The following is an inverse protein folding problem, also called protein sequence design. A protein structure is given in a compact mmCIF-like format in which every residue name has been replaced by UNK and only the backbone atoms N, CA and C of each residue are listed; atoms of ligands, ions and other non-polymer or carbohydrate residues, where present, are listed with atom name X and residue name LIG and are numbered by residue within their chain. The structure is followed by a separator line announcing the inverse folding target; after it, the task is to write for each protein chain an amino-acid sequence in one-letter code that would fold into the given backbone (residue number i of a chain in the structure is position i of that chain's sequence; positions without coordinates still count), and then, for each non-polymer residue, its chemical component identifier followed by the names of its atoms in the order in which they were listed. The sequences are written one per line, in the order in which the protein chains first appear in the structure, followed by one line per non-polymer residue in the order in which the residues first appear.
data_IF_171063481850
#
_entry.id   IF_171063481850
#
_cell.length_a   1.000
_cell.length_b   1.000
_cell.length_c   1.000
_cell.angle_alpha   90.00
_cell.angle_beta   90.00
_cell.angle_gamma   90.00
#
_symmetry.space_group_name_H-M   'P 1'
#
loop_
_entity.id
_entity.type
_entity.pdbx_description
1 polymer ?
#
# COMPACT_ATOMS: atom_id res chain seq x y z
N UNK A 1 10.92 -17.50 9.64
CA UNK A 1 9.36 -17.12 10.37
C UNK A 1 8.92 -15.82 10.11
N UNK A 2 7.29 -15.66 9.74
CA UNK A 2 6.46 -14.75 9.19
C UNK A 2 5.71 -14.17 11.02
N UNK A 3 6.43 -12.95 10.87
CA UNK A 3 5.94 -12.18 12.33
C UNK A 3 4.10 -11.37 11.85
N UNK A 4 3.59 -12.18 12.02
CA UNK A 4 1.80 -11.18 12.13
C UNK A 4 2.02 -10.17 12.37
N UNK A 5 1.13 -9.00 11.77
CA UNK A 5 1.10 -7.53 12.41
C UNK A 5 0.59 -7.60 13.37
N UNK A 6 -0.64 -8.34 14.48
CA UNK A 6 -0.79 -8.33 15.65
C UNK A 6 0.33 -8.41 16.65
N UNK A 7 1.10 -9.88 16.36
CA UNK A 7 2.67 -9.75 16.84
C UNK A 7 3.31 -8.24 16.90
N UNK A 8 3.46 -7.94 16.17
CA UNK A 8 4.25 -6.61 15.74
C UNK A 8 3.86 -5.83 16.75
N UNK A 9 2.11 -5.09 16.86
CA UNK A 9 1.41 -4.02 17.37
C UNK A 9 1.83 -4.96 18.97
N UNK A 10 1.48 -6.32 19.32
CA UNK A 10 1.18 -6.45 20.81
C UNK A 10 3.13 -6.11 21.56
N UNK A 11 3.85 -6.21 20.63
CA UNK A 11 5.14 -6.25 21.23
C UNK A 11 5.31 -4.73 21.27
N UNK A 12 5.26 -4.04 20.32
CA UNK A 12 5.30 -2.72 20.33
C UNK A 12 4.47 -1.95 21.40
N UNK A 13 3.49 -2.31 21.99
CA UNK A 13 2.13 -2.41 22.95
C UNK A 13 3.73 -2.50 24.29
N UNK A 14 3.72 -3.92 24.57
CA UNK A 14 4.19 -4.16 25.75
C UNK A 14 5.85 -3.42 25.87
N UNK A 15 6.32 -3.56 25.17
CA UNK A 15 7.84 -2.76 25.26
C UNK A 15 7.96 -1.31 25.10
N UNK A 16 6.72 -0.40 25.12
CA UNK A 16 6.75 0.89 24.46
C UNK A 16 7.68 1.53 23.78
N UNK A 17 7.73 0.67 22.55
CA UNK A 17 8.39 1.16 21.09
C UNK A 17 6.93 2.33 20.68
N UNK A 18 7.26 3.94 20.38
CA UNK A 18 6.71 4.49 19.92
C UNK A 18 6.74 4.60 17.96
N UNK A 19 5.46 3.20 18.14
CA UNK A 19 5.03 3.16 16.30
C UNK A 19 3.41 3.86 16.30
N UNK A 20 4.02 4.71 15.55
CA UNK A 20 3.04 5.92 15.22
C UNK A 20 2.21 5.95 13.97
N UNK A 21 3.26 4.82 12.82
CA UNK A 21 2.61 4.65 11.80
C UNK A 21 2.73 3.12 10.91
N UNK A 22 2.20 2.19 10.48
CA UNK A 22 2.41 1.52 9.84
C UNK A 22 1.98 1.10 8.44
N UNK A 23 2.99 0.47 7.37
CA UNK A 23 2.24 -0.13 6.14
C UNK A 23 1.71 -1.18 6.22
N UNK A 24 0.78 -1.42 5.16
CA UNK A 24 0.40 -3.05 4.70
C UNK A 24 0.10 -3.28 3.53
N UNK A 25 0.69 -3.94 2.81
CA UNK A 25 0.80 -3.84 0.91
C UNK A 25 0.33 -5.24 1.07
N UNK A 26 -1.18 -4.98 0.15
CA UNK A 26 -1.73 -6.13 0.07
C UNK A 26 -2.13 -6.38 -1.38
N UNK A 27 -1.22 -4.96 -2.07
CA UNK A 27 -1.60 -4.96 -3.75
C UNK A 27 -1.51 -5.71 -5.18
N UNK A 28 -0.94 -7.14 -4.44
CA UNK A 28 -0.66 -8.69 -5.04
C UNK A 28 -1.84 -9.50 -4.93
N UNK A 29 -2.76 -8.80 -4.43
CA UNK A 29 -4.27 -9.36 -4.12
C UNK A 29 -5.47 -9.04 -5.10
N UNK A 30 -6.53 -9.54 -5.26
CA UNK A 30 -7.67 -9.06 -5.79
C UNK A 30 -8.09 -7.80 -5.21
N UNK A 31 -8.63 -7.03 -5.62
CA UNK A 31 -8.94 -5.60 -5.47
C UNK A 31 -9.72 -5.93 -3.93
N UNK A 32 -10.69 -6.98 -3.95
CA UNK A 32 -11.91 -7.12 -2.52
C UNK A 32 -11.19 -7.79 -1.38
N UNK A 33 -10.23 -8.64 -2.17
CA UNK A 33 -8.91 -9.32 -0.63
C UNK A 33 -8.55 -8.06 -0.28
N UNK A 34 -8.07 -6.89 -1.38
CA UNK A 34 -6.63 -6.21 -0.98
C UNK A 34 -8.12 -5.27 0.79
N UNK A 35 -8.99 -5.09 0.12
CA UNK A 35 -9.96 -4.00 1.14
C UNK A 35 -10.22 -4.77 1.91
N UNK A 36 -10.28 -6.16 2.07
CA UNK A 36 -10.83 -6.73 3.87
C UNK A 36 -9.54 -7.10 4.49
N UNK A 37 -8.30 -7.13 3.93
CA UNK A 37 -7.34 -7.37 4.54
C UNK A 37 -7.06 -5.94 5.34
N UNK A 38 -6.67 -4.84 4.22
CA UNK A 38 -6.36 -3.54 4.67
C UNK A 38 -7.23 -3.26 5.93
N UNK A 39 -8.37 -3.33 5.60
CA UNK A 39 -9.86 -2.93 7.02
C UNK A 39 -9.14 -3.95 8.15
N UNK A 40 -8.99 -4.44 8.07
CA UNK A 40 -8.91 -5.51 9.39
C UNK A 40 -7.52 -5.09 10.00
N UNK A 41 -6.61 -4.65 9.16
CA UNK A 41 -4.95 -3.90 9.96
C UNK A 41 -5.63 -3.04 10.32
N UNK A 42 -6.99 -1.89 9.39
CA UNK A 42 -6.90 -0.63 10.48
C UNK A 42 -7.50 -0.32 11.63
N UNK A 43 -8.32 -1.50 11.53
CA UNK A 43 -9.38 -1.97 12.84
C UNK A 43 -8.45 -2.29 14.38
N UNK A 44 -7.17 -2.91 13.81
CA UNK A 44 -6.13 -3.03 14.76
C UNK A 44 -5.42 -1.89 15.30
N UNK A 45 -5.30 -1.11 14.41
CA UNK A 45 -4.24 -0.17 14.98
C UNK A 45 -5.10 1.70 15.34
N UNK A 46 -6.55 1.32 14.62
CA UNK A 46 -7.34 3.00 15.27
C UNK A 46 -6.93 2.82 16.77
N UNK A 47 -7.51 1.94 17.88
CA UNK A 47 -7.43 2.20 18.99
C UNK A 47 -6.15 2.49 19.85
N UNK A 48 -5.01 2.33 18.82
CA UNK A 48 -3.39 2.59 19.39
C UNK A 48 -3.33 3.85 18.40
N UNK A 49 -4.07 4.29 18.26
CA UNK A 49 -3.88 6.05 17.86
C UNK A 49 -2.34 5.67 16.66
N UNK A 50 -2.41 4.60 15.94
CA UNK A 50 -1.25 4.01 14.89
C UNK A 50 -2.25 4.53 13.88
N UNK A 51 -1.59 5.22 12.26
CA UNK A 51 -1.98 5.65 11.40
C UNK A 51 -1.47 4.62 10.38
N UNK A 52 -2.43 4.23 8.96
CA UNK A 52 -2.24 2.83 8.18
C UNK A 52 -2.28 3.40 6.81
N UNK A 53 -0.58 3.35 6.36
CA UNK A 53 -0.41 3.38 5.10
C UNK A 53 -1.09 1.85 3.94
N UNK A 54 -1.54 2.21 2.99
CA UNK A 54 -1.92 0.74 2.03
C UNK A 54 -1.52 0.97 1.15
N UNK A 55 -1.56 -0.15 0.17
CA UNK A 55 -1.11 0.47 -1.72
C UNK A 55 -1.95 -0.27 -1.93
N UNK A 56 -2.26 0.61 -3.47
CA UNK A 56 -3.41 0.31 -4.41
C UNK A 56 -2.41 0.73 -5.78
N UNK A 57 -2.68 -0.54 -6.88
CA UNK A 57 -1.93 -0.81 -7.96
C UNK A 57 -0.73 -1.82 -7.05
N UNK A 58 0.28 -2.21 -8.19
CA UNK A 58 1.13 -2.73 -7.72
C UNK A 58 2.50 -2.38 -8.56
N UNK A 59 3.51 -2.32 -7.38
CA UNK A 59 4.74 -1.30 -7.74
C UNK A 59 5.56 -3.07 -8.02
N UNK A 60 6.45 -3.36 -9.18
CA UNK A 60 6.52 -4.30 -9.65
C UNK A 60 7.99 -4.48 -9.43
N UNK A 61 8.97 -5.16 -9.48
CA UNK A 61 10.38 -5.12 -9.17
C UNK A 61 11.09 -4.80 -10.92
N UNK A 62 11.98 -3.74 -10.22
CA UNK A 62 12.83 -3.34 -11.59
C UNK A 62 13.46 -4.21 -12.75
N UNK A 63 13.62 -5.58 -12.20
CA UNK A 63 14.01 -6.51 -13.36
C UNK A 63 12.78 -7.05 -14.10
N UNK A 64 11.38 -7.29 -13.92
CA UNK A 64 10.39 -7.01 -14.59
C UNK A 64 9.78 -5.96 -15.49
N UNK A 65 10.32 -5.01 -15.03
CA UNK A 65 10.09 -4.06 -16.00
C UNK A 65 10.22 -3.86 -17.41
N UNK A 66 10.19 -4.84 -18.04
CA UNK A 66 9.93 -5.06 -19.53
C UNK A 66 8.36 -4.80 -19.98
N UNK A 67 8.69 -3.52 -20.69
CA UNK A 67 7.47 -3.24 -21.98
C UNK A 67 6.30 -2.85 -21.73
N UNK A 68 5.71 -3.18 -21.13
CA UNK A 68 4.18 -3.01 -20.37
C UNK A 68 3.85 -2.85 -18.87
N UNK A 69 3.90 -2.34 -18.03
CA UNK A 69 3.49 -2.17 -16.89
C UNK A 69 2.28 -1.33 -16.51
N UNK A 70 1.74 -0.83 -17.26
CA UNK A 70 0.49 -0.06 -17.22
C UNK A 70 -0.75 -1.04 -16.93
N UNK A 71 -0.77 -2.79 -16.53
CA UNK A 71 -1.78 -3.45 -16.13
C UNK A 71 -1.73 -2.97 -14.71
N UNK A 72 -0.54 -2.85 -14.13
CA UNK A 72 -0.14 -2.75 -12.23
C UNK A 72 -0.39 -1.17 -11.94
N UNK A 73 -0.70 0.09 -12.65
CA UNK A 73 -0.88 1.41 -12.46
C UNK A 73 -2.24 1.50 -11.14
N UNK A 74 -2.29 1.96 -10.60
CA UNK A 74 -3.28 2.35 -10.16
C UNK A 74 -4.74 2.76 -10.39
N UNK A 75 -5.42 2.40 -10.96
CA UNK A 75 -6.59 2.74 -11.47
C UNK A 75 -7.77 3.88 -10.41
N UNK A 76 -7.78 5.26 -10.96
CA UNK A 76 -8.09 6.21 -10.46
C UNK A 76 -9.95 5.94 -9.96
N UNK A 77 -10.66 5.33 -10.49
CA UNK A 77 -11.78 4.66 -10.70
C UNK A 77 -11.91 4.04 -9.23
N UNK A 78 -11.06 3.19 -8.71
CA UNK A 78 -11.14 2.31 -7.47
C UNK A 78 -10.07 3.18 -6.25
N UNK A 79 -9.61 4.43 -6.45
CA UNK A 79 -8.53 5.01 -5.37
C UNK A 79 -10.07 5.59 -4.44
N UNK A 80 -11.32 6.28 -4.81
CA UNK A 80 -12.25 6.48 -3.87
C UNK A 80 -12.92 5.78 -3.07
N UNK A 81 -13.32 4.68 -3.64
CA UNK A 81 -14.19 3.27 -2.79
C UNK A 81 -13.11 2.71 -1.95
N UNK A 82 -11.68 2.46 -2.31
CA UNK A 82 -10.72 1.80 -1.42
C UNK A 82 -10.43 2.51 -0.58
N UNK A 83 -10.11 3.59 -0.42
CA UNK A 83 -9.98 4.46 0.94
C UNK A 83 -11.09 4.80 1.59
N UNK A 84 -12.23 4.72 1.13
CA UNK A 84 -13.37 5.04 1.55
C UNK A 84 -14.06 3.54 2.96
N UNK A 85 -13.78 2.53 2.31
CA UNK A 85 -13.94 1.58 2.41
C UNK A 85 -13.19 0.54 3.64
N UNK A 86 -11.47 1.09 3.77
CA UNK A 86 -10.83 0.75 4.12
C UNK A 86 -10.33 1.57 5.41
N UNK A 87 -10.54 3.15 5.26
CA UNK A 87 -10.27 4.18 6.64
C UNK A 87 -9.38 4.37 6.38
N UNK A 88 -7.90 4.19 5.97
CA UNK A 88 -6.82 4.43 5.80
C UNK A 88 -6.81 5.77 6.10
N UNK A 89 -5.24 6.22 6.32
CA UNK A 89 -4.60 7.27 6.08
C UNK A 89 -3.55 8.02 5.38
N UNK A 90 -2.93 7.17 4.16
CA UNK A 90 -2.51 7.22 3.38
C UNK A 90 -2.41 5.86 2.29
N UNK A 91 -1.96 6.38 1.21
CA UNK A 91 -2.15 5.42 0.23
C UNK A 91 -0.88 5.67 -0.75
N UNK A 92 -0.28 4.55 -0.85
CA UNK A 92 0.84 4.35 -1.67
C UNK A 92 0.34 3.78 -3.69
N UNK A 93 0.55 4.73 -4.63
CA UNK A 93 0.07 4.69 -6.05
C UNK A 93 1.11 4.07 -6.75
N UNK A 94 1.01 3.35 -7.55
CA UNK A 94 1.70 2.50 -8.52
C UNK A 94 1.57 3.61 -9.83
N UNK A 95 2.30 4.57 -9.85
CA UNK A 95 2.22 5.26 -11.38
C UNK A 95 3.57 5.21 -12.19
N UNK A 96 4.89 4.15 -12.45
CA UNK A 96 5.56 3.87 -13.01
C UNK A 96 7.07 4.08 -12.02
N UNK A 97 6.71 3.87 -10.62
CA UNK A 97 8.01 3.19 -10.22
C UNK A 97 8.01 1.94 -10.07
N UNK A 98 9.24 1.35 -9.71
CA UNK A 98 9.65 -0.01 -9.03
C UNK A 98 10.69 0.04 -7.74
N UNK A 99 10.36 -1.24 -7.17
CA UNK A 99 11.82 -1.66 -6.18
C UNK A 99 12.63 -2.17 -6.87
N UNK A 100 13.94 -1.83 -6.17
CA UNK A 100 15.29 -1.68 -6.60
C UNK A 100 15.73 -0.84 -7.40
N UNK A 101 16.71 -1.52 -8.39
CA UNK A 101 17.84 -0.59 -8.65
C UNK A 101 17.50 -0.59 -10.42
N UNK A 102 17.02 0.78 -10.99
CA UNK A 102 16.41 0.79 -12.12
C UNK A 102 17.62 0.79 -12.88
N UNK A 103 17.06 -0.03 -14.42
CA UNK A 103 18.28 -0.47 -15.58
C UNK A 103 17.89 0.77 -16.84
N UNK A 104 17.20 2.05 -16.22
CA UNK A 104 17.25 2.91 -17.56
C UNK A 104 16.57 3.84 -16.74
N UNK A 105 15.60 4.86 -17.33
CA UNK A 105 14.99 6.03 -16.64
C UNK A 105 13.97 5.91 -16.47
N UNK A 106 13.62 5.72 -15.21
CA UNK A 106 12.11 5.52 -14.70
C UNK A 106 11.01 6.86 -15.21
N UNK A 107 9.88 6.83 -15.79
CA UNK A 107 9.05 7.14 -16.54
C UNK A 107 7.49 6.69 -15.41
N UNK A 108 7.57 7.86 -14.90
CA UNK A 108 6.63 8.73 -14.08
C UNK A 108 5.29 9.15 -14.48
N UNK A 109 4.03 9.03 -14.10
CA UNK A 109 2.84 9.15 -15.22
C UNK A 109 2.37 10.50 -14.07
N UNK A 110 2.82 11.66 -14.45
CA UNK A 110 2.10 12.49 -13.26
C UNK A 110 0.91 13.06 -13.69
N UNK A 111 0.26 12.65 -14.90
CA UNK A 111 -1.42 12.88 -15.26
C UNK A 111 -2.35 11.96 -14.61
N UNK A 112 -1.66 10.68 -14.66
CA UNK A 112 -2.15 9.76 -13.79
C UNK A 112 -2.46 9.94 -11.85
N UNK A 113 -1.36 10.56 -11.92
CA UNK A 113 -1.18 10.66 -10.30
C UNK A 113 -2.35 12.01 -10.21
N UNK A 114 -2.49 13.45 -11.59
CA UNK A 114 -3.25 14.48 -10.80
C UNK A 114 -5.04 13.72 -11.15
N UNK A 115 -4.76 12.50 -11.90
CA UNK A 115 -6.54 11.68 -11.90
C UNK A 115 -6.42 10.93 -10.28
N UNK A 116 -5.60 10.56 -9.84
CA UNK A 116 -5.71 9.95 -8.46
C UNK A 116 -5.95 11.25 -6.99
N UNK A 117 -5.34 12.17 -7.46
CA UNK A 117 -5.45 13.49 -6.43
C UNK A 117 -6.70 13.77 -6.59
#
# INVERSE_FOLDING_TARGET
MLVTMKEILDRAKKDNYGVTSIMVDRSSLSYEDNIAQTKETVKMCRPLNISVEAELGHVGQSEDYSSDVSDHFTKPEEVKKFVEETGIDCLAVAIGTAHGRYHGTPHIDFDLLKQIT
#
